data_IF_110063596578
#
_entry.id   IF_110063596578
#
_cell.length_a   1.000
_cell.length_b   1.000
_cell.length_c   1.000
_cell.angle_alpha   90.00
_cell.angle_beta   90.00
_cell.angle_gamma   90.00
#
_symmetry.space_group_name_H-M   'P 1'
#
loop_
_entity.id
_entity.type
_entity.pdbx_description
1 polymer ?
#
# COMPACT_ATOMS: atom_id res chain seq x y z
N UNK A 1 -2.68 -0.51 4.53
CA UNK A 1 -2.81 -0.11 5.86
C UNK A 1 -2.50 1.56 6.23
N UNK A 2 -2.84 2.15 5.18
CA UNK A 2 -2.55 3.49 5.32
C UNK A 2 -4.07 4.50 7.21
N UNK A 3 -5.28 3.50 6.73
CA UNK A 3 -6.64 4.10 7.84
C UNK A 3 -6.00 3.56 9.31
N UNK A 4 -5.80 2.12 8.93
CA UNK A 4 -4.98 1.84 10.45
C UNK A 4 -3.97 1.82 11.03
N UNK A 5 -3.02 1.88 10.02
CA UNK A 5 -1.77 2.77 10.62
C UNK A 5 -1.84 4.41 11.10
N UNK A 6 -2.89 5.16 10.58
CA UNK A 6 -2.80 6.86 10.81
C UNK A 6 -3.40 6.53 12.45
N UNK A 7 -4.75 5.78 12.36
CA UNK A 7 -5.47 5.54 13.72
C UNK A 7 -4.66 4.82 14.79
N UNK A 8 -3.38 4.03 14.52
CA UNK A 8 -3.00 3.67 15.46
C UNK A 8 -1.84 4.96 16.08
N UNK A 9 -1.13 5.65 15.18
CA UNK A 9 -0.99 6.96 15.26
C UNK A 9 -1.30 7.83 16.19
N UNK A 10 -2.84 7.95 16.02
CA UNK A 10 -3.99 8.60 16.63
C UNK A 10 -3.90 7.96 18.27
N UNK A 11 -4.07 6.84 18.19
CA UNK A 11 -4.18 6.01 19.68
C UNK A 11 -2.66 6.08 20.57
N UNK A 12 -1.76 5.84 19.81
CA UNK A 12 -0.33 6.28 20.52
C UNK A 12 -0.02 7.56 21.32
N UNK A 13 -0.25 8.52 20.26
CA UNK A 13 -0.03 9.82 20.60
C UNK A 13 -1.09 10.21 22.05
N UNK A 14 -2.34 9.63 22.27
CA UNK A 14 -3.32 10.36 22.77
C UNK A 14 -2.80 9.62 24.25
N UNK A 15 -2.18 8.04 24.23
CA UNK A 15 -1.57 7.61 25.27
C UNK A 15 -0.20 8.13 25.65
N UNK A 16 0.17 9.36 25.09
CA UNK A 16 1.38 10.26 25.56
C UNK A 16 2.70 8.88 25.00
N UNK A 17 2.54 7.88 24.03
CA UNK A 17 3.49 6.85 23.56
C UNK A 17 4.60 7.70 22.70
N UNK A 18 5.65 7.86 22.80
CA UNK A 18 6.77 8.46 22.03
C UNK A 18 6.49 7.21 20.59
N UNK A 19 6.05 8.03 19.37
CA UNK A 19 5.67 7.36 18.11
C UNK A 19 6.04 8.50 17.08
N UNK A 20 6.41 7.56 16.04
CA UNK A 20 6.23 8.33 14.67
C UNK A 20 5.44 7.38 13.62
N UNK A 21 4.93 8.41 12.60
CA UNK A 21 4.77 7.63 11.39
C UNK A 21 5.08 8.72 10.26
N UNK A 22 5.12 7.54 9.08
CA UNK A 22 5.88 8.26 7.95
C UNK A 22 5.03 8.19 6.68
N UNK A 23 4.29 8.52 5.67
CA UNK A 23 3.83 7.78 4.50
C UNK A 23 4.82 8.08 3.29
N UNK A 24 5.07 7.21 2.77
CA UNK A 24 5.38 7.46 1.38
C UNK A 24 5.15 6.90 -0.21
N UNK A 25 5.52 7.54 -1.09
CA UNK A 25 4.41 6.93 -2.71
C UNK A 25 5.41 5.88 -2.56
N UNK A 26 4.72 5.05 -2.83
CA UNK A 26 5.30 3.59 -3.54
C UNK A 26 4.21 2.42 -4.06
N UNK A 27 4.37 0.98 -4.22
CA UNK A 27 4.10 0.12 -5.19
C UNK A 27 4.01 -0.52 -3.22
N UNK A 28 3.14 -1.59 -2.69
CA UNK A 28 2.89 -2.16 -1.80
C UNK A 28 4.61 -3.43 -1.54
N UNK A 29 5.38 -2.68 -1.28
CA UNK A 29 6.77 -2.81 -1.05
C UNK A 29 7.42 -2.62 -0.13
N UNK A 30 8.69 -2.76 0.66
CA UNK A 30 9.37 -2.29 1.81
C UNK A 30 9.61 -1.31 1.44
N UNK A 31 9.81 -0.61 2.56
CA UNK A 31 10.14 0.77 2.74
C UNK A 31 11.86 1.01 1.87
N UNK A 32 11.73 2.17 1.03
CA UNK A 32 12.77 2.62 0.36
C UNK A 32 14.18 2.71 2.00
N UNK A 33 15.37 2.68 1.25
CA UNK A 33 16.62 2.60 2.16
C UNK A 33 16.84 3.99 2.91
N UNK A 34 16.32 5.28 2.34
CA UNK A 34 16.16 6.67 2.95
C UNK A 34 14.91 6.45 4.67
N UNK A 35 13.98 5.96 4.20
CA UNK A 35 13.01 5.98 5.05
C UNK A 35 13.59 5.16 6.49
N UNK A 36 14.24 4.00 6.26
CA UNK A 36 14.92 2.87 7.21
C UNK A 36 16.22 3.57 7.94
N UNK A 37 16.53 4.42 7.73
CA UNK A 37 17.72 5.62 7.87
C UNK A 37 17.00 6.59 8.65
N UNK A 38 15.86 7.14 8.25
CA UNK A 38 14.93 8.44 8.85
C UNK A 38 14.56 7.37 10.18
N UNK A 39 14.35 6.01 10.27
CA UNK A 39 13.60 5.77 11.45
C UNK A 39 14.80 5.35 12.78
N UNK A 40 16.16 4.72 12.04
CA UNK A 40 16.91 5.01 12.78
C UNK A 40 17.26 6.01 13.23
N UNK A 41 17.59 7.15 12.54
CA UNK A 41 17.73 8.10 13.21
C UNK A 41 16.72 8.98 14.71
N UNK A 42 15.61 8.34 14.18
CA UNK A 42 14.22 8.79 15.07
C UNK A 42 14.55 8.19 16.57
N UNK A 43 15.29 6.97 15.99
CA UNK A 43 15.45 5.90 17.41
C UNK A 43 16.71 6.19 17.94
N UNK A 44 17.22 6.99 17.45
CA UNK A 44 18.89 7.69 17.92
C UNK A 44 18.94 8.79 18.89
N UNK A 45 17.88 9.59 17.93
CA UNK A 45 16.93 10.47 18.78
C UNK A 45 16.09 10.22 20.45
N UNK A 46 15.49 9.30 20.01
CA UNK A 46 14.45 8.76 21.12
C UNK A 46 15.59 8.51 22.14
N UNK A 47 16.74 7.69 22.24
CA UNK A 47 18.07 7.13 22.88
C UNK A 47 18.80 8.35 23.57
N UNK A 48 19.03 9.87 22.98
CA UNK A 48 19.35 10.55 23.35
C UNK A 48 18.42 11.00 24.32
N UNK A 49 17.39 10.98 24.62
CA UNK A 49 16.20 11.96 24.97
C UNK A 49 15.75 11.06 26.37
N UNK A 50 15.83 10.00 26.14
CA UNK A 50 16.28 8.81 27.61
C UNK A 50 17.72 8.80 28.11
N UNK A 51 18.80 9.57 27.96
CA UNK A 51 20.16 9.56 28.16
C UNK A 51 20.63 8.15 27.85
N UNK A 52 20.32 6.95 27.12
CA UNK A 52 20.92 6.74 27.23
C UNK A 52 21.96 6.37 26.18
N UNK A 53 21.85 6.93 25.17
CA UNK A 53 22.78 7.87 24.24
C UNK A 53 23.17 9.12 24.47
N UNK A 54 24.75 9.61 24.31
CA UNK A 54 25.56 10.72 24.77
C UNK A 54 24.55 11.89 23.76
N UNK A 55 24.40 12.97 24.44
CA UNK A 55 24.04 13.86 23.51
C UNK A 55 24.83 14.31 22.11
N UNK A 56 24.76 13.74 20.91
CA UNK A 56 25.46 14.25 19.86
C UNK A 56 24.61 15.72 19.36
N UNK A 57 25.33 16.65 18.94
CA UNK A 57 25.02 18.19 19.04
C UNK A 57 24.67 18.27 17.63
N UNK A 58 25.43 18.13 16.68
CA UNK A 58 25.70 18.33 15.04
C UNK A 58 24.49 17.13 14.61
N UNK A 59 24.63 16.01 14.97
CA UNK A 59 23.52 15.00 14.47
C UNK A 59 22.01 15.52 14.73
N UNK A 60 21.39 15.93 16.59
CA UNK A 60 20.46 16.89 16.65
C UNK A 60 19.96 18.21 16.08
N UNK A 61 21.30 19.08 15.47
CA UNK A 61 21.28 20.23 14.68
C UNK A 61 20.74 19.85 13.36
N UNK A 62 21.50 18.45 12.86
CA UNK A 62 21.17 18.22 11.34
C UNK A 62 19.57 17.67 10.94
N UNK A 63 19.04 16.62 11.91
CA UNK A 63 17.88 16.04 11.77
C UNK A 63 17.04 17.01 11.95
N UNK A 64 16.64 17.94 13.08
CA UNK A 64 16.10 19.02 13.28
C UNK A 64 15.56 20.25 11.79
N UNK A 65 16.92 20.33 11.58
CA UNK A 65 17.04 21.48 10.16
C UNK A 65 16.36 20.29 8.68
N UNK A 66 16.57 19.16 8.84
CA UNK A 66 15.84 18.46 7.81
C UNK A 66 14.49 18.52 7.97
N UNK A 67 14.00 18.35 9.24
CA UNK A 67 12.51 17.96 9.53
C UNK A 67 11.91 19.05 9.66
N UNK A 68 12.64 20.39 9.58
CA UNK A 68 11.93 21.73 9.35
C UNK A 68 11.61 21.97 8.38
N UNK A 69 12.58 21.65 7.07
CA UNK A 69 12.00 22.22 5.90
C UNK A 69 11.06 21.41 5.22
N UNK A 70 11.05 20.00 5.43
CA UNK A 70 10.12 19.11 5.18
C UNK A 70 8.61 19.61 5.40
N UNK A 71 8.56 19.71 7.25
CA UNK A 71 7.20 20.55 7.71
C UNK A 71 7.28 22.04 6.70
N UNK A 72 8.00 23.08 6.26
CA UNK A 72 8.40 24.10 5.74
C UNK A 72 7.44 23.73 4.16
N UNK A 73 8.07 22.73 3.84
CA UNK A 73 7.71 22.21 2.33
C UNK A 73 6.32 21.96 1.93
N UNK A 74 5.48 21.38 3.47
CA UNK A 74 4.07 20.79 3.40
C UNK A 74 2.93 22.07 3.76
N UNK A 75 3.92 22.69 4.43
CA UNK A 75 3.37 23.66 4.97
C UNK A 75 2.72 25.08 3.44
N UNK A 76 4.29 25.19 2.55
CA UNK A 76 4.23 25.94 1.41
C UNK A 76 3.60 25.57 0.66
N UNK A 77 3.01 23.58 -0.24
CA UNK A 77 2.70 23.24 -1.01
C UNK A 77 0.69 23.32 -0.63
N UNK A 78 0.57 23.79 0.51
CA UNK A 78 -1.27 23.83 1.31
C UNK A 78 -1.17 23.13 1.46
N UNK A 79 -0.39 21.62 2.12
CA UNK A 79 -0.52 20.59 3.05
C UNK A 79 -0.78 20.71 4.36
N UNK A 80 -1.64 21.37 4.94
CA UNK A 80 -1.49 21.78 5.76
C UNK A 80 -1.91 21.10 7.19
N UNK A 81 -2.32 19.63 6.66
CA UNK A 81 -2.45 18.59 7.82
C UNK A 81 -0.67 17.95 7.89
N UNK A 82 -0.18 17.43 7.39
CA UNK A 82 1.52 17.31 7.26
C UNK A 82 2.26 18.06 7.75
N UNK A 83 1.70 19.33 7.36
CA UNK A 83 2.81 20.73 8.13
C UNK A 83 2.29 20.56 9.33
N UNK A 84 1.16 20.30 9.95
CA UNK A 84 1.09 20.54 11.66
C UNK A 84 0.91 19.47 12.01
N UNK A 85 1.04 18.31 11.61
CA UNK A 85 1.51 17.08 11.90
C UNK A 85 3.15 16.69 12.60
N UNK A 86 3.71 17.43 11.47
CA UNK A 86 5.22 17.72 11.12
C UNK A 86 5.55 18.22 12.61
N UNK A 87 5.04 19.54 12.89
CA UNK A 87 5.31 20.52 13.49
C UNK A 87 4.97 19.61 15.30
N UNK A 88 3.64 19.65 15.22
CA UNK A 88 3.72 17.96 16.34
C UNK A 88 4.59 17.33 16.98
N UNK A 89 5.25 16.08 16.31
CA UNK A 89 6.17 15.57 15.89
C UNK A 89 7.80 15.91 16.07
N UNK A 90 7.72 16.90 15.58
CA UNK A 90 9.20 17.74 16.08
C UNK A 90 8.91 18.47 17.36
N UNK A 91 8.13 18.96 17.77
CA UNK A 91 8.15 20.03 19.20
C UNK A 91 7.75 18.66 20.36
N UNK A 92 7.44 17.41 19.71
CA UNK A 92 7.71 16.28 21.00
C UNK A 92 8.96 15.42 20.60
N UNK A 93 9.57 15.62 19.53
CA UNK A 93 10.77 14.89 19.59
C UNK A 93 12.01 15.52 19.95
N UNK A 94 12.09 16.85 20.18
CA UNK A 94 12.90 17.97 20.62
C UNK A 94 12.61 18.32 21.87
N UNK A 95 12.17 18.65 22.27
CA UNK A 95 11.78 19.72 23.17
C UNK A 95 12.40 19.70 24.56
N UNK A 96 13.36 18.35 24.92
CA UNK A 96 14.59 18.44 25.87
C UNK A 96 15.70 18.45 24.99
N UNK A 97 15.94 18.42 24.04
CA UNK A 97 17.11 18.97 23.36
C UNK A 97 17.64 20.50 22.44
N UNK A 98 16.19 21.38 21.88
CA UNK A 98 16.43 22.52 21.77
C UNK A 98 15.49 23.08 22.15
N UNK A 99 15.37 24.51 21.85
CA UNK A 99 13.60 25.23 21.76
C UNK A 99 13.04 25.04 20.96
N UNK A 100 11.43 24.38 20.91
CA UNK A 100 10.71 24.48 19.94
C UNK A 100 9.21 25.70 20.01
N UNK A 101 9.20 26.38 20.97
CA UNK A 101 8.44 27.27 21.11
C UNK A 101 7.66 28.04 19.71
N UNK A 102 8.58 28.32 18.53
CA UNK A 102 8.14 28.54 17.30
C UNK A 102 7.52 26.88 16.82
N UNK A 103 8.05 26.15 16.82
CA UNK A 103 7.15 25.10 16.41
C UNK A 103 5.67 24.82 17.07
N UNK A 104 5.73 25.13 18.34
CA UNK A 104 4.59 24.71 19.20
C UNK A 104 3.73 25.82 18.44
N UNK A 105 4.32 27.36 18.43
CA UNK A 105 3.18 28.09 17.79
C UNK A 105 2.72 27.97 16.28
N UNK A 106 3.76 27.39 15.41
CA UNK A 106 3.07 27.56 14.30
C UNK A 106 2.23 26.11 14.29
N UNK A 107 2.38 25.22 15.29
CA UNK A 107 1.24 23.99 15.06
C UNK A 107 -0.20 24.32 15.76
N UNK A 108 -0.03 25.38 16.47
CA UNK A 108 -1.16 25.85 17.14
C UNK A 108 -2.15 26.67 15.76
N UNK A 109 -1.44 28.07 15.30
CA UNK A 109 -2.11 28.76 13.99
C UNK A 109 -2.48 27.92 13.39
N UNK A 110 -1.39 26.97 12.35
CA UNK A 110 -2.20 26.14 11.13
C UNK A 110 -3.17 25.36 11.82
N UNK A 111 -3.52 24.50 12.83
CA UNK A 111 -4.28 23.96 13.84
C UNK A 111 -5.55 24.94 14.06
N UNK A 112 -5.73 25.82 14.42
CA UNK A 112 -7.05 26.90 14.02
C UNK A 112 -7.33 27.69 12.85
N UNK A 113 -6.61 27.44 11.81
CA UNK A 113 -7.25 27.94 10.67
C UNK A 113 -7.97 27.21 10.16
N UNK A 114 -9.26 27.83 9.11
CA UNK A 114 -10.07 27.12 8.40
C UNK A 114 -9.90 26.20 7.44
N UNK A 115 -8.17 26.45 6.70
CA UNK A 115 -8.14 25.62 5.93
C UNK A 115 -7.42 23.99 6.37
N UNK A 116 -6.87 24.13 7.86
CA UNK A 116 -7.01 22.73 8.67
C UNK A 116 -8.48 22.05 8.66
N UNK A 117 -9.22 22.97 8.88
CA UNK A 117 -10.71 22.51 9.51
C UNK A 117 -11.14 21.42 8.26
N UNK A 118 -10.88 22.06 6.77
CA UNK A 118 -11.18 21.72 5.96
C UNK A 118 -10.33 20.70 5.35
N UNK A 119 -8.99 20.52 5.45
CA UNK A 119 -7.93 19.37 5.28
C UNK A 119 -8.62 18.29 6.05
N UNK A 120 -8.63 18.49 7.41
CA UNK A 120 -9.40 17.47 8.55
C UNK A 120 -10.94 16.85 7.81
N UNK A 121 -12.11 17.31 7.78
CA UNK A 121 -12.91 17.21 7.03
C UNK A 121 -12.72 16.39 5.59
N UNK A 122 -12.13 16.73 4.82
CA UNK A 122 -11.33 16.10 3.70
C UNK A 122 -10.58 14.92 3.81
N UNK A 123 -10.25 14.50 4.76
CA UNK A 123 -9.28 13.30 5.35
C UNK A 123 -10.19 11.98 5.75
N UNK A 124 -10.95 12.76 6.73
CA UNK A 124 -12.10 12.12 7.17
C UNK A 124 -13.12 10.95 6.05
N UNK A 125 -13.44 12.22 5.18
CA UNK A 125 -14.35 12.13 4.03
C UNK A 125 -13.33 10.81 2.97
N UNK A 126 -12.49 11.05 2.96
CA UNK A 126 -11.40 10.01 1.76
C UNK A 126 -11.24 8.51 2.71
N UNK A 127 -11.28 8.36 4.44
CA UNK A 127 -11.13 7.53 5.16
C UNK A 127 -12.60 6.91 4.83
N UNK A 128 -13.22 7.20 4.52
CA UNK A 128 -15.02 6.79 5.02
C UNK A 128 -15.12 6.31 3.52
N UNK A 129 -14.57 6.83 2.15
CA UNK A 129 -14.60 6.87 1.03
C UNK A 129 -13.92 5.26 0.64
N UNK A 130 -12.45 5.14 1.35
CA UNK A 130 -11.45 4.10 1.37
C UNK A 130 -12.19 2.79 1.65
N UNK A 131 -12.63 2.83 3.20
CA UNK A 131 -13.86 2.36 3.78
C UNK A 131 -14.92 1.27 3.19
N UNK A 132 -15.63 2.35 2.48
CA UNK A 132 -16.78 1.97 1.91
C UNK A 132 -16.49 1.13 0.56
N UNK A 133 -15.33 1.50 -0.26
CA UNK A 133 -14.76 0.88 -1.24
C UNK A 133 -14.31 -0.63 -1.34
N UNK A 134 -13.48 -0.77 0.09
CA UNK A 134 -12.71 -1.87 0.70
C UNK A 134 -14.15 -2.49 0.94
N UNK A 135 -14.48 -2.47 1.46
CA UNK A 135 -15.48 -3.17 2.03
C UNK A 135 -16.99 -3.56 1.14
N UNK A 136 -17.10 -3.03 0.20
CA UNK A 136 -18.01 -3.29 -1.27
C UNK A 136 -17.59 -4.27 -1.74
N UNK A 137 -16.41 -4.30 -2.41
CA UNK A 137 -15.95 -5.23 -2.87
C UNK A 137 -15.08 -6.07 -2.21
N UNK A 138 -14.73 -6.03 -1.10
CA UNK A 138 -13.89 -6.87 -0.42
C UNK A 138 -15.27 -8.28 0.46
N UNK A 139 -16.21 -7.45 0.44
CA UNK A 139 -17.49 -8.70 0.79
C UNK A 139 -17.66 -9.97 -0.44
N UNK A 140 -17.54 -9.08 -1.75
CA UNK A 140 -18.07 -9.86 -2.59
C UNK A 140 -17.03 -10.96 -2.94
N UNK A 141 -15.68 -10.56 -2.84
CA UNK A 141 -14.70 -11.12 -2.60
C UNK A 141 -14.57 -12.60 -1.49
N UNK A 142 -15.10 -11.74 -0.37
CA UNK A 142 -15.04 -12.97 0.54
C UNK A 142 -16.39 -13.42 0.33
N UNK A 143 -17.37 -13.20 -0.20
CA UNK A 143 -18.64 -14.40 -0.92
C UNK A 143 -18.44 -15.35 -1.73
N UNK A 144 -17.25 -15.28 -2.69
CA UNK A 144 -16.38 -16.59 -3.40
C UNK A 144 -16.03 -17.42 -2.79
N UNK A 145 -16.09 -17.56 -1.66
CA UNK A 145 -15.44 -18.83 -0.87
C UNK A 145 -17.02 -19.80 -0.82
N UNK A 146 -18.20 -19.34 -1.08
CA UNK A 146 -19.88 -19.82 -1.15
C UNK A 146 -19.76 -20.71 -2.40
N UNK A 147 -20.67 -21.35 -1.85
CA UNK A 147 -21.05 -22.78 -3.04
C UNK A 147 -21.33 -22.41 -4.64
N UNK A 148 -20.46 -23.50 -5.31
CA UNK A 148 -20.19 -23.04 -6.63
C UNK A 148 -21.36 -22.06 -7.83
N UNK A 149 -22.65 -22.59 -7.17
CA UNK A 149 -24.28 -22.22 -8.16
C UNK A 149 -24.03 -20.12 -8.02
N UNK A 150 -23.43 -19.74 -6.97
CA UNK A 150 -23.74 -18.28 -6.61
C UNK A 150 -22.23 -17.58 -7.48
N UNK A 151 -21.30 -18.17 -7.51
CA UNK A 151 -19.97 -18.11 -7.72
C UNK A 151 -20.00 -17.02 -9.33
N UNK A 152 -20.65 -17.69 -10.70
CA UNK A 152 -20.90 -16.40 -12.25
C UNK A 152 -21.54 -14.99 -11.42
N UNK A 153 -22.50 -14.97 -10.50
CA UNK A 153 -23.52 -13.87 -10.24
C UNK A 153 -22.10 -12.93 -9.36
N UNK A 154 -21.35 -13.96 -8.41
CA UNK A 154 -20.68 -12.87 -7.60
C UNK A 154 -19.58 -12.43 -8.39
N UNK A 155 -19.20 -13.04 -9.40
CA UNK A 155 -17.92 -12.32 -10.47
C UNK A 155 -18.60 -11.18 -11.38
N UNK A 156 -19.81 -11.18 -11.54
CA UNK A 156 -20.37 -9.95 -12.77
C UNK A 156 -20.94 -9.15 -11.80
N UNK A 157 -21.10 -8.76 -10.53
CA UNK A 157 -21.50 -7.65 -9.31
C UNK A 157 -20.11 -7.26 -8.84
N UNK A 158 -18.79 -7.91 -8.88
CA UNK A 158 -17.58 -7.92 -8.50
C UNK A 158 -17.10 -6.86 -9.89
N UNK A 159 -16.99 -7.31 -10.87
CA UNK A 159 -16.95 -6.87 -12.22
C UNK A 159 -17.40 -5.08 -12.19
N UNK A 160 -18.77 -5.08 -11.64
CA UNK A 160 -19.75 -3.69 -12.04
C UNK A 160 -19.54 -2.99 -10.63
N UNK A 161 -18.62 -3.32 -10.04
CA UNK A 161 -18.33 -2.87 -7.98
C UNK A 161 -17.43 -2.37 -8.85
N UNK A 162 -16.10 -2.80 -9.23
CA UNK A 162 -14.81 -2.39 -9.78
C UNK A 162 -14.69 -1.39 -10.83
N UNK A 163 -15.62 -1.60 -11.51
CA UNK A 163 -16.07 -0.51 -12.61
C UNK A 163 -16.66 0.62 -12.10
N UNK A 164 -17.25 0.56 -11.12
CA UNK A 164 -17.93 1.81 -10.50
C UNK A 164 -16.64 2.70 -10.07
N UNK A 165 -16.11 2.00 -9.12
CA UNK A 165 -14.83 2.30 -8.28
C UNK A 165 -13.51 3.13 -9.07
N UNK A 166 -13.34 2.21 -10.30
CA UNK A 166 -12.03 3.01 -11.48
C UNK A 166 -12.92 4.18 -12.33
N UNK A 167 -14.56 4.42 -12.12
CA UNK A 167 -15.52 5.36 -12.71
C UNK A 167 -15.31 6.75 -11.52
N UNK A 168 -15.68 6.32 -10.53
CA UNK A 168 -15.46 7.52 -9.46
C UNK A 168 -14.08 8.16 -9.13
N UNK A 169 -13.07 6.91 -9.79
CA UNK A 169 -11.69 7.45 -9.29
C UNK A 169 -11.22 8.65 -10.07
N UNK A 170 -11.91 8.03 -11.72
CA UNK A 170 -11.28 9.03 -13.18
C UNK A 170 -12.36 10.76 -12.47
N UNK A 171 -12.94 10.25 -12.20
CA UNK A 171 -14.56 11.62 -12.07
C UNK A 171 -13.83 12.19 -10.66
N UNK A 172 -13.60 12.13 -9.68
CA UNK A 172 -12.50 12.17 -8.58
C UNK A 172 -12.49 13.96 -8.83
N UNK A 173 -12.91 14.62 -7.81
CA UNK A 173 -12.76 15.93 -7.98
C UNK A 173 -11.14 16.41 -7.33
N UNK A 174 -10.39 15.66 -6.39
CA UNK A 174 -9.47 16.09 -5.94
C UNK A 174 -8.52 14.77 -5.48
N UNK A 175 -7.04 15.30 -5.04
CA UNK A 175 -6.35 13.85 -5.09
C UNK A 175 -6.55 12.96 -4.02
N UNK A 176 -6.96 13.46 -2.88
CA UNK A 176 -7.34 12.92 -2.05
C UNK A 176 -8.65 11.49 -1.80
N UNK A 177 -9.66 12.00 -2.54
CA UNK A 177 -10.13 11.32 -3.10
C UNK A 177 -9.93 10.02 -4.18
N UNK A 178 -9.11 10.59 -5.21
CA UNK A 178 -8.73 9.75 -6.11
C UNK A 178 -7.45 8.70 -5.68
N UNK A 179 -7.22 8.58 -4.51
CA UNK A 179 -5.80 7.63 -3.11
C UNK A 179 -6.58 7.16 -2.17
N UNK A 180 -7.90 7.77 -1.79
CA UNK A 180 -8.43 6.70 -0.87
C UNK A 180 -9.46 5.88 -1.86
N UNK A 181 -9.96 5.94 -3.10
CA UNK A 181 -10.26 4.68 -4.20
C UNK A 181 -9.25 3.91 -4.14
N UNK A 182 -8.26 4.46 -4.60
CA UNK A 182 -7.27 3.00 -5.21
C UNK A 182 -6.40 2.60 -3.63
N UNK A 183 -6.28 3.23 -2.82
CA UNK A 183 -6.03 2.42 -1.77
C UNK A 183 -7.26 1.51 -1.60
N UNK A 184 -8.31 1.83 -1.44
CA UNK A 184 -9.99 0.61 -1.32
C UNK A 184 -9.58 -0.53 -1.96
N UNK A 185 -9.22 -0.04 -3.29
CA UNK A 185 -8.89 -1.30 -4.66
C UNK A 185 -7.79 -2.07 -3.78
N UNK A 186 -6.79 -1.19 -3.87
CA UNK A 186 -5.31 -1.90 -2.99
C UNK A 186 -5.69 -3.03 -1.91
N UNK A 187 -6.63 -2.35 -1.71
CA UNK A 187 -6.93 -3.80 0.21
C UNK A 187 -8.05 -4.48 -0.35
N UNK A 188 -9.10 -4.84 -1.22
CA UNK A 188 -9.58 -5.54 -1.91
C UNK A 188 -8.52 -6.11 -2.73
N UNK A 189 -8.02 -5.74 -3.49
CA UNK A 189 -6.66 -6.86 -3.89
C UNK A 189 -5.96 -7.76 -3.39
N UNK A 190 -5.53 -6.87 -1.64
CA UNK A 190 -4.70 -7.72 -1.56
C UNK A 190 -5.46 -8.78 -0.45
N UNK A 191 -6.34 -8.53 -0.17
CA UNK A 191 -7.49 -9.90 0.32
C UNK A 191 -7.83 -10.67 -0.36
N UNK A 192 -7.94 -10.18 -1.73
CA UNK A 192 -8.11 -11.57 -2.98
C UNK A 192 -7.16 -12.53 -3.04
N UNK A 193 -5.90 -11.60 -3.17
CA UNK A 193 -4.42 -12.29 -3.29
C UNK A 193 -4.49 -13.22 -2.30
N UNK A 194 -4.40 -12.39 -0.99
CA UNK A 194 -4.18 -13.34 -0.18
C UNK A 194 -5.26 -14.32 0.46
N UNK A 195 -6.01 -14.39 0.13
CA UNK A 195 -7.17 -15.20 0.40
C UNK A 195 -6.95 -16.68 -0.56
N UNK A 196 -5.95 -16.44 -2.24
CA UNK A 196 -6.18 -17.48 -2.99
C UNK A 196 -4.89 -17.73 -2.53
N UNK A 197 -3.72 -17.57 -2.13
CA UNK A 197 -2.48 -17.99 -1.62
C UNK A 197 -2.93 -18.74 -0.48
N UNK A 198 -3.47 -18.56 0.73
CA UNK A 198 -4.10 -19.79 1.81
C UNK A 198 -4.89 -20.74 0.58
N UNK A 199 -5.29 -20.67 -0.34
CA UNK A 199 -6.19 -21.78 -0.99
C UNK A 199 -5.01 -22.46 -2.04
N UNK A 200 -4.27 -21.95 -2.50
CA UNK A 200 -2.82 -22.66 -2.67
C UNK A 200 -2.10 -23.71 -1.74
N UNK A 201 -1.89 -22.80 -0.31
CA UNK A 201 -1.37 -23.39 0.75
C UNK A 201 -2.11 -24.89 0.92
N UNK A 202 -3.46 -24.96 0.89
CA UNK A 202 -4.67 -26.08 1.08
C UNK A 202 -4.67 -26.76 0.21
N UNK A 203 -4.12 -26.60 -1.56
CA UNK A 203 -4.20 -27.17 -2.51
C UNK A 203 -5.58 -27.22 -2.71
N UNK A 204 -6.13 -26.51 -2.79
CA UNK A 204 -7.44 -25.67 -3.24
C UNK A 204 -7.66 -25.15 -4.17
N UNK A 205 -7.04 -25.46 -5.58
CA UNK A 205 -6.81 -24.98 -6.59
C UNK A 205 -7.42 -24.17 -7.22
N UNK A 206 -8.92 -24.68 -7.15
CA UNK A 206 -10.01 -24.12 -7.78
C UNK A 206 -10.48 -23.05 -6.92
N UNK A 207 -10.45 -22.73 -6.06
CA UNK A 207 -10.84 -21.46 -5.07
C UNK A 207 -9.52 -20.68 -4.73
N UNK A 208 -8.96 -21.03 -4.86
CA UNK A 208 -7.35 -20.25 -5.69
C UNK A 208 -7.54 -19.52 -6.91
N UNK A 209 -7.84 -20.09 -7.86
CA UNK A 209 -8.41 -19.65 -8.93
C UNK A 209 -9.20 -18.54 -9.13
N UNK A 210 -10.46 -18.77 -8.53
CA UNK A 210 -11.83 -17.80 -8.05
C UNK A 210 -11.13 -16.47 -7.84
N UNK A 211 -10.22 -16.68 -6.62
CA UNK A 211 -9.64 -15.84 -5.68
C UNK A 211 -8.62 -14.71 -6.14
N UNK A 212 -7.65 -15.60 -7.33
CA UNK A 212 -6.91 -14.71 -8.29
C UNK A 212 -7.26 -14.04 -9.31
N UNK A 213 -8.63 -14.95 -9.71
CA UNK A 213 -9.67 -14.13 -11.34
C UNK A 213 -9.94 -12.50 -10.41
N UNK A 214 -10.51 -13.13 -8.96
CA UNK A 214 -11.24 -11.60 -8.63
C UNK A 214 -9.71 -10.37 -7.84
N UNK A 215 -8.78 -10.96 -7.75
CA UNK A 215 -7.96 -10.18 -7.94
C UNK A 215 -7.50 -9.38 -9.44
N UNK A 216 -7.41 -10.17 -10.34
CA UNK A 216 -7.45 -9.77 -11.52
C UNK A 216 -8.11 -8.67 -11.86
N UNK A 217 -9.42 -8.69 -11.59
CA UNK A 217 -10.78 -8.31 -12.03
C UNK A 217 -10.50 -6.89 -11.00
N UNK A 218 -10.18 -6.90 -9.53
CA UNK A 218 -9.92 -5.24 -8.89
C UNK A 218 -8.56 -4.37 -9.53
N UNK A 219 -7.53 -5.47 -10.04
CA UNK A 219 -6.14 -4.45 -10.13
C UNK A 219 -6.12 -5.26 -12.13
N UNK A 220 -6.44 -4.88 -13.19
CA UNK A 220 -7.16 -5.40 -14.37
C UNK A 220 -5.19 -5.11 -14.82
N UNK A 221 -4.66 -4.01 -14.38
CA UNK A 221 -2.79 -4.08 -14.93
C UNK A 221 -1.93 -4.94 -14.16
N UNK A 222 -2.04 -5.50 -13.17
CA UNK A 222 -1.42 -5.84 -12.57
C UNK A 222 -0.57 -7.16 -13.00
N UNK A 223 0.46 -6.83 -13.21
CA UNK A 223 1.19 -8.41 -13.43
C UNK A 223 1.28 -9.40 -12.68
N UNK A 224 1.35 -8.94 -10.92
CA UNK A 224 1.52 -10.06 -9.90
C UNK A 224 0.05 -10.53 -10.11
N UNK A 225 -1.20 -10.18 -10.44
CA UNK A 225 -2.56 -10.52 -10.80
C UNK A 225 -2.35 -11.73 -11.31
N UNK A 226 -1.85 -11.80 -12.70
CA UNK A 226 -2.17 -12.57 -13.82
C UNK A 226 -0.64 -13.66 -13.51
N UNK A 227 0.54 -13.34 -13.17
CA UNK A 227 1.28 -14.02 -12.29
C UNK A 227 0.48 -15.38 -11.56
N UNK A 228 0.03 -14.74 -10.47
CA UNK A 228 -1.20 -15.19 -9.52
C UNK A 228 -1.81 -16.47 -10.06
N UNK A 229 -2.97 -16.06 -10.80
CA UNK A 229 -3.50 -16.92 -12.19
C UNK A 229 -2.81 -17.86 -12.81
N UNK A 230 -1.48 -17.50 -13.30
CA UNK A 230 -1.06 -18.83 -14.00
C UNK A 230 -0.32 -19.51 -13.16
N UNK A 231 -0.19 -19.26 -11.62
CA UNK A 231 0.39 -20.37 -10.67
C UNK A 231 -1.31 -21.31 -10.50
N UNK A 232 -1.95 -20.84 -10.17
CA UNK A 232 -3.41 -21.53 -10.03
C UNK A 232 -3.48 -22.62 -11.27
N UNK A 233 -3.86 -21.82 -12.41
CA UNK A 233 -3.87 -22.96 -13.55
C UNK A 233 -3.20 -23.82 -14.04
N UNK A 234 -1.80 -23.74 -13.58
CA UNK A 234 -0.55 -24.83 -13.79
C UNK A 234 -0.70 -26.06 -12.71
N UNK A 235 -1.13 -25.54 -11.43
CA UNK A 235 -1.63 -26.93 -10.48
C UNK A 235 -2.84 -27.43 -10.64
N UNK A 236 -3.91 -26.88 -11.45
CA UNK A 236 -4.88 -27.57 -11.98
C UNK A 236 -4.75 -28.37 -13.11
N UNK A 237 -3.59 -27.87 -13.92
CA UNK A 237 -3.05 -28.63 -15.26
C UNK A 237 -3.38 -28.18 -16.71
N UNK A 238 -4.06 -26.81 -16.23
CA UNK A 238 -4.94 -25.74 -17.32
C UNK A 238 -3.69 -25.11 -17.91
N UNK A 239 -2.97 -26.05 -18.50
CA UNK A 239 -1.66 -25.62 -19.25
C UNK A 239 -1.67 -24.51 -20.46
N UNK A 240 -2.81 -24.59 -20.87
CA UNK A 240 -2.90 -23.19 -21.99
C UNK A 240 -2.76 -22.12 -21.63
N UNK A 241 -4.17 -22.18 -20.22
CA UNK A 241 -4.56 -20.84 -19.79
C UNK A 241 -3.58 -20.41 -18.72
N UNK A 242 -2.62 -21.41 -18.17
CA UNK A 242 -1.22 -20.96 -17.42
C UNK A 242 -0.66 -20.37 -17.97
N UNK A 243 0.26 -20.80 -19.57
CA UNK A 243 1.04 -19.92 -20.48
C UNK A 243 0.59 -18.76 -20.89
N UNK A 244 -1.02 -18.45 -21.21
CA UNK A 244 -1.68 -17.17 -21.65
C UNK A 244 -1.85 -16.33 -20.06
N UNK A 245 -1.57 -16.74 -19.31
CA UNK A 245 -1.61 -15.89 -18.14
C UNK A 245 -0.08 -15.31 -17.27
N UNK A 246 0.92 -16.13 -18.22
CA UNK A 246 2.22 -15.53 -18.28
C UNK A 246 2.63 -14.79 -19.18
N UNK A 247 2.26 -14.93 -20.07
CA UNK A 247 2.58 -13.80 -21.03
C UNK A 247 1.75 -12.85 -20.94
N UNK A 248 0.41 -12.66 -20.10
CA UNK A 248 -0.45 -11.24 -19.74
C UNK A 248 0.69 -10.64 -18.60
N UNK A 249 1.00 -11.66 -17.96
CA UNK A 249 2.44 -10.71 -16.68
C UNK A 249 3.35 -10.12 -17.36
N UNK A 250 3.69 -10.31 -18.34
CA UNK A 250 5.48 -9.50 -19.17
C UNK A 250 4.42 -9.00 -19.72
N UNK A 251 3.56 -8.65 -20.71
CA UNK A 251 3.05 -7.66 -21.47
C UNK A 251 2.44 -6.40 -20.26
N UNK A 252 2.65 -6.98 -18.99
CA UNK A 252 2.32 -5.78 -18.04
C UNK A 252 3.48 -5.62 -16.97
N UNK A 253 4.26 -6.39 -17.39
CA UNK A 253 5.95 -5.64 -17.02
C UNK A 253 6.16 -6.15 -16.14
N UNK A 254 5.78 -7.86 -15.90
CA UNK A 254 6.94 -8.96 -14.86
C UNK A 254 8.28 -8.89 -15.45
N UNK A 255 9.10 -8.68 -14.76
CA UNK A 255 10.58 -8.67 -14.81
C UNK A 255 11.40 -9.34 -14.09
N UNK A 256 10.90 -10.45 -12.97
CA UNK A 256 11.47 -10.83 -12.29
C UNK A 256 11.71 -12.14 -12.49
N UNK A 257 12.55 -13.15 -13.31
CA UNK A 257 12.90 -14.22 -13.85
C UNK A 257 12.66 -15.20 -12.62
N UNK A 258 13.22 -14.68 -11.94
CA UNK A 258 12.88 -15.86 -10.55
C UNK A 258 11.17 -16.48 -10.03
N UNK A 259 11.13 -15.73 -10.77
CA UNK A 259 8.94 -15.95 -10.24
C UNK A 259 8.98 -17.23 -11.43
N UNK A 260 9.54 -17.57 -12.24
CA UNK A 260 9.38 -18.74 -13.04
C UNK A 260 10.19 -20.14 -12.19
N UNK A 261 10.76 -20.10 -10.78
CA UNK A 261 11.12 -20.85 -10.50
C UNK A 261 10.52 -21.64 -9.49
N UNK A 262 9.11 -21.11 -9.26
CA UNK A 262 8.37 -21.31 -8.31
C UNK A 262 7.90 -23.03 -8.82
N UNK A 263 7.78 -23.75 -7.94
CA UNK A 263 6.92 -25.29 -8.18
C UNK A 263 5.43 -25.40 -8.96
N UNK A 264 4.89 -24.67 -8.85
CA UNK A 264 3.78 -24.05 -9.35
C UNK A 264 3.83 -24.88 -10.97
N UNK A 265 4.87 -24.42 -11.28
CA UNK A 265 5.11 -24.56 -13.58
C UNK A 265 5.59 -25.83 -13.55
N UNK A 266 5.89 -27.08 -12.45
CA UNK A 266 7.46 -27.68 -12.80
C UNK A 266 6.56 -28.64 -13.93
N UNK A 267 4.73 -28.61 -13.90
CA UNK A 267 4.31 -29.48 -15.11
C UNK A 267 4.33 -28.79 -16.29
N UNK A 268 4.82 -27.46 -16.20
CA UNK A 268 4.29 -26.97 -17.45
C UNK A 268 5.70 -26.34 -17.95
N UNK A 269 6.68 -27.18 -17.34
CA UNK A 269 8.51 -26.34 -17.69
C UNK A 269 9.22 -26.82 -19.04
N UNK A 270 8.71 -27.53 -19.44
CA UNK A 270 9.24 -27.94 -20.67
C UNK A 270 8.71 -27.71 -21.63
N UNK A 271 7.32 -26.68 -21.64
CA UNK A 271 6.53 -26.54 -22.59
C UNK A 271 7.09 -25.39 -23.62
N UNK A 272 6.93 -25.34 -24.84
CA UNK A 272 7.56 -24.14 -25.56
C UNK A 272 7.55 -23.16 -25.16
N UNK A 273 5.95 -23.10 -25.45
CA UNK A 273 5.63 -21.20 -24.99
C UNK A 273 6.35 -20.86 -22.99
N UNK A 274 6.61 -21.72 -22.20
CA UNK A 274 6.80 -21.30 -21.23
C UNK A 274 8.23 -20.99 -20.86
N UNK A 275 9.41 -21.71 -21.93
CA UNK A 275 10.57 -21.41 -22.36
C UNK A 275 10.79 -20.25 -23.23
N UNK A 276 9.49 -19.67 -23.82
CA UNK A 276 10.04 -18.48 -24.55
C UNK A 276 9.89 -17.26 -23.73
N UNK A 277 8.50 -17.21 -22.45
CA UNK A 277 8.69 -16.22 -21.86
C UNK A 277 9.80 -16.75 -20.72
N UNK A 278 10.19 -17.54 -20.30
CA UNK A 278 11.40 -17.75 -19.83
C UNK A 278 12.36 -16.73 -20.68
N UNK A 279 12.82 -16.90 -21.74
CA UNK A 279 14.01 -16.59 -22.61
C UNK A 279 13.53 -14.35 -22.27
N UNK A 280 12.02 -14.40 -22.64
CA UNK A 280 11.85 -12.75 -22.73
C UNK A 280 12.63 -11.93 -21.37
N UNK A 281 12.18 -12.46 -20.52
CA UNK A 281 12.65 -11.96 -18.97
C UNK A 281 14.05 -12.10 -18.78
N UNK A 282 14.98 -13.08 -19.38
CA UNK A 282 16.16 -12.91 -19.39
C UNK A 282 16.81 -12.12 -19.82
N UNK A 283 16.41 -11.58 -21.38
CA UNK A 283 16.65 -10.75 -22.28
C UNK A 283 16.50 -9.12 -21.80
N UNK A 284 15.14 -9.27 -20.61
CA UNK A 284 14.70 -8.12 -20.11
C UNK A 284 15.89 -7.95 -18.94
N UNK A 285 16.55 -8.24 -18.34
CA UNK A 285 17.08 -8.25 -17.44
C UNK A 285 18.30 -7.93 -17.95
N UNK A 286 19.00 -7.42 -19.12
CA UNK A 286 20.41 -7.24 -19.25
C UNK A 286 20.06 -6.43 -19.90
N UNK A 287 19.06 -5.29 -19.89
CA UNK A 287 19.08 -3.46 -20.06
C UNK A 287 19.10 -2.87 -18.92
#
# INVERSE_FOLDING_TARGET
NYPELLHLKENLDARGAASRFVVYDGPHTWMPAEFAERALAWLQLRAMVKGIATLDRDFINKQFDSRLAEAQAAQKSGDILTAVRAYRDMASDFKTLRDVKELEAAAKSLAESEDFRKAKKSEKAALELQDEIANKIGNLVAMLNQPPDARVAIIEQLQSAVHDAYRRQKDASNAAQKDAIARGLASAFSLAAGNGEKAMLKKDYSSAKDMFQAAEIIQPESPWASYLMATANAQLGEKKQALQELNKALDRGMTNRKLLDDAAFDRIRNEEGFKEVAAKLSQAASH
#
